data_IF_731505244110
#
_entry.id   IF_731505244110
#
_cell.length_a   1.000
_cell.length_b   1.000
_cell.length_c   1.000
_cell.angle_alpha   90.00
_cell.angle_beta   90.00
_cell.angle_gamma   90.00
#
_symmetry.space_group_name_H-M   'P 1'
#
loop_
_entity.id
_entity.type
_entity.pdbx_description
1 polymer ?
#
# COMPACT_ATOMS: atom_id res chain seq x y z
N UNK A 1 -61.21 -1.62 13.38
CA UNK A 1 -61.85 -3.00 12.86
C UNK A 1 -60.76 -4.18 12.52
N UNK A 2 -59.98 -4.55 13.57
CA UNK A 2 -60.18 -5.89 13.47
C UNK A 2 -59.45 -6.57 13.22
N UNK A 3 -58.09 -7.13 13.35
CA UNK A 3 -58.05 -7.69 14.90
C UNK A 3 -57.67 -9.41 14.73
N UNK A 4 -56.82 -10.16 15.04
CA UNK A 4 -56.41 -11.78 14.94
C UNK A 4 -55.72 -12.30 13.79
N UNK A 5 -54.38 -12.57 14.47
CA UNK A 5 -53.49 -13.44 15.81
C UNK A 5 -53.10 -14.83 15.70
N UNK A 6 -51.82 -15.40 16.10
CA UNK A 6 -51.39 -16.44 15.60
C UNK A 6 -51.05 -17.31 16.09
N UNK A 7 -51.14 -18.58 15.70
CA UNK A 7 -51.08 -20.41 15.81
C UNK A 7 -49.40 -20.52 16.45
N UNK A 8 -49.22 -21.09 17.51
CA UNK A 8 -48.28 -21.74 18.13
C UNK A 8 -49.04 -23.36 17.72
N UNK A 9 -47.92 -24.07 18.08
CA UNK A 9 -47.46 -25.34 18.10
C UNK A 9 -46.52 -26.42 18.32
N UNK A 10 -45.76 -25.98 19.17
CA UNK A 10 -45.69 -27.29 20.32
C UNK A 10 -44.50 -28.53 19.74
N UNK A 11 -43.40 -28.52 20.57
CA UNK A 11 -42.32 -29.59 20.91
C UNK A 11 -42.65 -30.41 20.12
N UNK A 12 -41.43 -30.98 19.92
CA UNK A 12 -40.88 -32.28 20.42
C UNK A 12 -39.42 -32.84 20.05
N UNK A 13 -38.65 -32.62 20.79
CA UNK A 13 -37.30 -33.16 20.56
C UNK A 13 -37.07 -35.14 20.68
N UNK A 14 -36.19 -35.97 20.08
CA UNK A 14 -35.24 -36.96 20.34
C UNK A 14 -34.17 -36.79 19.49
N UNK A 15 -33.38 -37.17 21.01
CA UNK A 15 -32.13 -38.04 21.00
C UNK A 15 -31.99 -38.66 19.97
N UNK A 16 -29.95 -38.97 19.82
CA UNK A 16 -29.35 -38.83 21.14
C UNK A 16 -28.46 -40.02 20.94
N UNK A 17 -27.18 -40.02 20.87
CA UNK A 17 -25.69 -40.83 20.96
C UNK A 17 -25.29 -40.82 21.84
N UNK A 18 -25.01 -41.70 22.77
CA UNK A 18 -24.23 -41.47 24.05
C UNK A 18 -22.30 -42.53 23.91
N UNK A 19 -21.76 -42.47 24.41
CA UNK A 19 -20.55 -43.01 24.72
C UNK A 19 -20.16 -42.00 26.22
N UNK A 20 -19.95 -42.39 27.29
CA UNK A 20 -20.35 -43.32 28.36
C UNK A 20 -18.90 -43.95 29.29
N UNK A 21 -19.51 -43.24 30.61
CA UNK A 21 -18.76 -43.75 31.98
C UNK A 21 -19.79 -43.71 32.68
N UNK A 22 -20.84 -44.26 33.57
CA UNK A 22 -21.28 -44.56 34.51
C UNK A 22 -20.31 -44.90 35.83
N UNK A 23 -20.70 -44.59 37.00
CA UNK A 23 -21.25 -44.49 38.05
C UNK A 23 -20.95 -43.86 39.58
N UNK A 24 -21.65 -43.61 39.82
CA UNK A 24 -22.10 -42.63 41.21
C UNK A 24 -21.19 -42.69 42.50
N UNK A 25 -21.15 -41.24 43.35
CA UNK A 25 -21.24 -41.67 44.74
C UNK A 25 -21.55 -40.59 45.58
N UNK A 26 -23.08 -40.54 46.41
CA UNK A 26 -23.75 -39.92 47.57
C UNK A 26 -23.45 -38.21 48.09
N UNK A 27 -24.70 -37.65 47.92
CA UNK A 27 -24.67 -36.81 48.04
C UNK A 27 -23.96 -36.20 49.73
N UNK A 28 -23.12 -35.49 50.19
CA UNK A 28 -23.07 -34.41 51.36
C UNK A 28 -23.29 -33.52 51.49
N UNK A 29 -23.98 -32.27 52.08
CA UNK A 29 -24.28 -30.64 52.13
C UNK A 29 -23.35 -30.09 52.74
N UNK A 30 -22.55 -29.65 52.61
CA UNK A 30 -21.88 -28.55 53.49
C UNK A 30 -22.12 -26.83 53.17
N UNK A 31 -22.37 -26.31 53.99
CA UNK A 31 -23.27 -24.75 54.11
C UNK A 31 -22.70 -23.87 53.30
N UNK A 32 -22.82 -23.56 52.46
CA UNK A 32 -22.52 -21.83 51.71
C UNK A 32 -22.30 -20.85 52.50
N UNK A 33 -21.10 -20.26 52.51
CA UNK A 33 -20.45 -19.45 53.11
C UNK A 33 -20.64 -17.94 51.52
N UNK A 34 -20.97 -16.88 52.16
CA UNK A 34 -20.74 -15.75 51.06
C UNK A 34 -19.58 -15.08 51.17
N UNK A 35 -19.15 -14.52 49.83
CA UNK A 35 -17.88 -13.35 50.25
C UNK A 35 -16.74 -13.69 49.94
N UNK A 36 -16.34 -13.43 48.31
CA UNK A 36 -14.97 -13.60 47.90
C UNK A 36 -15.06 -13.24 46.39
N UNK A 37 -14.92 -12.01 46.06
CA UNK A 37 -14.48 -11.31 45.05
C UNK A 37 -14.18 -12.46 43.35
N UNK A 38 -14.92 -12.51 42.09
CA UNK A 38 -14.76 -12.79 41.20
C UNK A 38 -13.39 -12.63 40.59
N UNK A 39 -12.18 -13.01 40.96
CA UNK A 39 -10.92 -13.12 40.37
C UNK A 39 -11.00 -14.27 39.30
N UNK A 40 -11.42 -13.84 38.00
CA UNK A 40 -10.67 -15.41 36.78
C UNK A 40 -9.52 -16.35 37.36
N UNK A 41 -9.80 -17.34 37.95
CA UNK A 41 -9.07 -18.38 37.92
C UNK A 41 -8.19 -18.90 37.26
N UNK A 42 -7.26 -18.73 37.41
CA UNK A 42 -5.99 -18.87 36.53
C UNK A 42 -5.77 -20.51 36.02
N UNK A 43 -5.57 -20.74 35.11
CA UNK A 43 -5.74 -22.04 34.55
C UNK A 43 -4.17 -22.50 34.57
N UNK A 44 -4.13 -23.87 35.16
CA UNK A 44 -2.27 -24.17 35.18
C UNK A 44 -2.52 -25.42 34.33
N UNK A 45 -1.43 -25.60 33.40
CA UNK A 45 -1.53 -26.62 33.00
C UNK A 45 -0.76 -27.64 33.55
N UNK A 46 -1.12 -28.62 34.15
CA UNK A 46 -0.36 -29.58 34.68
C UNK A 46 0.74 -30.50 33.42
N UNK A 47 2.02 -30.40 34.13
CA UNK A 47 2.88 -31.06 33.15
C UNK A 47 3.44 -30.52 31.88
N UNK A 48 3.54 -29.35 31.64
CA UNK A 48 3.62 -28.34 30.73
C UNK A 48 5.25 -28.46 30.82
N UNK A 49 6.22 -29.62 30.23
CA UNK A 49 7.30 -29.29 29.95
C UNK A 49 7.78 -28.06 28.66
N UNK A 50 8.53 -27.32 29.31
CA UNK A 50 9.16 -25.89 28.71
C UNK A 50 9.07 -25.67 27.35
N UNK A 51 8.37 -24.32 27.20
CA UNK A 51 8.06 -24.04 25.88
C UNK A 51 8.50 -24.19 25.21
N UNK A 52 8.14 -25.13 23.82
CA UNK A 52 9.05 -25.15 22.53
C UNK A 52 9.62 -24.54 22.25
N UNK A 53 11.13 -24.44 22.17
CA UNK A 53 12.46 -22.98 21.67
C UNK A 53 12.41 -23.07 20.31
N UNK A 54 11.98 -22.04 19.62
CA UNK A 54 12.24 -22.21 18.18
C UNK A 54 13.80 -22.38 17.99
N UNK A 55 14.69 -23.14 16.70
CA UNK A 55 16.18 -23.31 16.37
C UNK A 55 16.19 -21.71 16.82
N UNK A 56 17.51 -21.20 16.88
CA UNK A 56 17.94 -20.20 16.90
C UNK A 56 18.29 -19.35 15.24
N UNK A 57 18.21 -20.16 14.74
CA UNK A 57 18.67 -19.85 13.05
C UNK A 57 17.21 -19.63 12.57
N UNK A 58 15.82 -19.84 13.13
CA UNK A 58 14.54 -19.75 12.80
C UNK A 58 14.35 -18.52 11.84
N UNK A 59 14.58 -17.20 12.91
CA UNK A 59 14.46 -16.26 12.79
C UNK A 59 15.12 -15.52 11.38
N UNK A 60 16.66 -16.00 11.22
CA UNK A 60 17.22 -15.59 10.57
C UNK A 60 16.70 -16.27 9.15
N UNK A 61 16.50 -17.45 8.90
CA UNK A 61 16.30 -18.63 7.61
C UNK A 61 14.91 -17.91 7.32
N UNK A 62 14.13 -17.89 8.45
CA UNK A 62 12.40 -17.19 7.62
C UNK A 62 12.64 -15.91 7.00
N UNK A 63 13.28 -14.75 7.20
CA UNK A 63 14.03 -13.84 7.22
C UNK A 63 14.15 -13.69 5.76
N UNK A 64 15.32 -14.61 5.29
CA UNK A 64 16.00 -15.10 4.17
C UNK A 64 15.26 -15.78 3.24
N UNK A 65 14.47 -16.43 3.31
CA UNK A 65 12.96 -16.84 2.36
C UNK A 65 11.87 -15.21 2.18
N UNK A 66 11.93 -15.04 2.84
CA UNK A 66 10.65 -13.67 2.89
C UNK A 66 11.53 -12.62 1.89
N UNK A 67 13.08 -12.30 2.03
CA UNK A 67 13.90 -11.52 1.51
C UNK A 67 13.81 -11.75 -0.21
N UNK A 68 14.22 -13.45 -0.15
CA UNK A 68 14.43 -13.98 -1.73
C UNK A 68 13.03 -13.69 -2.20
N UNK A 69 11.78 -13.71 -1.88
CA UNK A 69 10.31 -13.60 -2.18
C UNK A 69 10.19 -11.84 -2.75
N UNK A 70 10.82 -10.89 -1.69
CA UNK A 70 10.95 -9.37 -2.19
C UNK A 70 11.75 -9.21 -3.18
N UNK A 71 13.15 -10.10 -3.26
CA UNK A 71 14.02 -9.40 -4.61
C UNK A 71 13.55 -10.14 -5.53
N UNK A 72 12.30 -11.03 -5.81
CA UNK A 72 12.06 -11.85 -6.93
C UNK A 72 10.81 -11.14 -7.11
N UNK A 73 10.04 -10.31 -6.34
CA UNK A 73 8.82 -9.04 -7.02
C UNK A 73 9.90 -8.08 -7.54
N UNK A 74 10.12 -7.19 -6.82
CA UNK A 74 11.62 -6.29 -7.22
C UNK A 74 12.24 -6.61 -8.95
N UNK A 75 12.51 -7.74 -8.70
CA UNK A 75 13.45 -8.07 -9.93
C UNK A 75 12.09 -8.89 -11.28
N UNK A 76 10.99 -8.72 -11.23
CA UNK A 76 9.68 -8.90 -11.53
C UNK A 76 9.43 -10.80 -12.22
N UNK A 77 10.46 -11.39 -11.34
CA UNK A 77 10.90 -12.85 -11.67
C UNK A 77 9.45 -13.92 -10.36
N UNK A 78 9.57 -15.05 -11.02
CA UNK A 78 8.30 -15.57 -10.07
C UNK A 78 8.81 -16.43 -8.75
N UNK A 79 7.85 -16.04 -7.45
CA UNK A 79 8.37 -16.20 -6.46
C UNK A 79 8.23 -17.78 -6.26
N UNK A 80 9.52 -18.39 -5.87
CA UNK A 80 9.67 -19.88 -5.24
C UNK A 80 8.83 -20.28 -4.67
N UNK A 81 8.17 -20.01 -3.71
CA UNK A 81 7.40 -20.15 -2.16
C UNK A 81 6.43 -19.78 -2.83
N UNK A 82 5.08 -20.30 -2.13
CA UNK A 82 3.80 -19.96 -2.13
C UNK A 82 2.95 -18.85 -1.15
N UNK A 83 2.36 -18.02 -1.55
CA UNK A 83 2.03 -16.44 -1.03
C UNK A 83 1.40 -16.96 0.57
N UNK A 84 0.55 -17.57 0.64
CA UNK A 84 0.18 -18.40 2.18
C UNK A 84 1.16 -18.26 2.96
N UNK A 85 1.98 -19.70 2.32
CA UNK A 85 3.39 -19.73 3.24
C UNK A 85 4.05 -18.45 3.18
N UNK A 86 4.49 -17.23 2.83
CA UNK A 86 5.18 -16.29 3.00
C UNK A 86 4.14 -15.66 3.88
N UNK A 87 2.85 -15.43 4.01
CA UNK A 87 2.01 -14.43 5.07
C UNK A 87 2.33 -15.26 6.27
N UNK A 88 2.19 -17.03 6.44
CA UNK A 88 2.39 -17.38 7.99
C UNK A 88 3.67 -17.12 8.38
N UNK A 89 4.63 -16.77 7.66
CA UNK A 89 6.38 -17.24 8.02
C UNK A 89 6.07 -15.24 8.45
N UNK A 90 5.67 -14.04 7.91
CA UNK A 90 5.45 -13.05 8.39
C UNK A 90 4.82 -12.84 9.46
N UNK A 91 3.67 -13.53 9.65
CA UNK A 91 2.64 -13.83 11.34
C UNK A 91 3.66 -14.54 12.25
N UNK A 92 3.92 -15.70 12.47
CA UNK A 92 5.18 -16.28 13.24
C UNK A 92 6.35 -15.13 13.63
N UNK A 93 6.87 -14.40 12.43
CA UNK A 93 7.76 -13.43 12.76
C UNK A 93 7.65 -12.43 13.83
N UNK A 94 6.40 -11.96 13.55
CA UNK A 94 5.76 -11.13 14.14
C UNK A 94 4.99 -11.49 15.41
N UNK A 95 4.52 -12.65 15.27
CA UNK A 95 4.16 -13.39 17.61
C UNK A 95 5.51 -13.74 18.30
N UNK A 96 6.53 -13.71 17.69
CA UNK A 96 7.78 -14.03 18.26
C UNK A 96 8.35 -12.30 18.78
N UNK A 97 7.60 -11.42 18.57
CA UNK A 97 7.98 -9.96 19.20
C UNK A 97 9.46 -9.12 17.81
N UNK A 98 9.32 -9.98 16.78
CA UNK A 98 10.81 -9.58 15.55
C UNK A 98 9.81 -8.41 14.72
N UNK A 99 8.82 -7.82 14.92
CA UNK A 99 7.68 -7.00 14.06
C UNK A 99 8.92 -5.37 14.11
N UNK A 100 10.10 -4.92 14.62
CA UNK A 100 10.42 -3.80 14.66
C UNK A 100 11.45 -3.94 13.77
N UNK A 101 12.27 -5.20 13.77
CA UNK A 101 13.49 -5.50 13.16
C UNK A 101 13.14 -5.56 11.53
N UNK A 102 12.00 -7.00 11.58
CA UNK A 102 11.31 -6.85 10.05
C UNK A 102 11.10 -5.65 9.28
N UNK A 103 9.80 -4.90 10.14
CA UNK A 103 10.10 -3.20 9.38
C UNK A 103 10.77 -2.90 8.54
N UNK A 104 11.86 -2.83 9.28
CA UNK A 104 13.45 -2.16 9.18
C UNK A 104 14.10 -2.78 8.19
N UNK A 105 14.12 -3.71 8.21
CA UNK A 105 14.98 -4.82 7.50
C UNK A 105 14.17 -5.05 5.60
N UNK A 106 12.75 -4.91 5.73
CA UNK A 106 11.79 -4.56 4.52
C UNK A 106 12.32 -3.41 4.13
N UNK A 107 11.83 -2.23 4.71
CA UNK A 107 12.27 -0.75 4.35
C UNK A 107 13.88 -0.75 3.79
N UNK A 108 14.80 -1.40 4.15
CA UNK A 108 16.25 -1.21 3.76
C UNK A 108 15.93 -1.86 2.14
N UNK A 109 15.37 -3.13 2.52
CA UNK A 109 15.22 -4.27 0.60
C UNK A 109 14.42 -3.55 -0.23
N UNK A 110 13.34 -2.33 0.24
CA UNK A 110 12.74 -1.36 -0.80
C UNK A 110 13.76 -0.30 -1.15
N UNK A 111 14.32 0.54 0.27
CA UNK A 111 15.33 1.65 -0.58
C UNK A 111 16.36 1.37 -1.44
N UNK A 112 17.13 0.18 -0.96
CA UNK A 112 18.14 -0.43 -1.70
C UNK A 112 18.04 -0.44 -3.38
N UNK A 113 16.76 -1.12 -3.49
CA UNK A 113 16.13 -1.37 -4.95
C UNK A 113 15.53 -0.36 -5.47
N UNK A 114 14.82 0.75 -4.83
CA UNK A 114 14.30 2.36 -5.38
C UNK A 114 15.79 2.53 -5.70
N UNK A 115 16.47 3.24 -4.72
CA UNK A 115 17.84 3.60 -5.38
C UNK A 115 19.08 3.27 -6.36
N UNK A 116 18.78 1.80 -6.47
CA UNK A 116 19.82 1.27 -7.94
C UNK A 116 18.33 1.69 -9.01
N UNK A 117 17.31 1.86 -9.08
CA UNK A 117 16.54 2.64 -10.07
C UNK A 117 16.93 4.08 -10.37
N UNK A 118 17.27 4.81 -10.00
CA UNK A 118 17.86 6.08 -10.09
C UNK A 118 18.56 6.12 -11.50
N UNK A 119 19.77 5.30 -11.38
CA UNK A 119 21.17 5.01 -12.23
C UNK A 119 20.57 5.43 -13.76
N UNK A 120 19.62 4.66 -14.33
CA UNK A 120 19.33 4.93 -15.68
C UNK A 120 18.69 5.96 -16.13
N UNK A 121 18.05 6.62 -15.03
CA UNK A 121 17.49 7.78 -15.41
C UNK A 121 18.41 9.20 -15.43
N UNK A 122 20.16 8.72 -14.32
CA UNK A 122 21.11 9.92 -14.87
C UNK A 122 21.47 9.96 -16.23
N UNK A 123 21.74 8.22 -16.57
CA UNK A 123 22.90 8.10 -17.57
C UNK A 123 22.25 8.52 -19.30
N UNK A 124 20.98 7.83 -18.99
CA UNK A 124 20.79 7.75 -20.73
C UNK A 124 19.92 9.40 -20.65
N UNK A 125 20.59 10.02 -21.97
CA UNK A 125 20.71 11.21 -22.97
C UNK A 125 18.99 10.65 -23.61
N UNK A 126 17.77 10.45 -22.66
CA UNK A 126 16.54 10.29 -23.98
C UNK A 126 15.51 11.55 -24.44
N UNK A 127 15.45 11.63 -25.05
CA UNK A 127 14.19 12.60 -25.25
C UNK A 127 12.97 13.01 -24.70
N UNK A 128 12.37 13.82 -24.07
CA UNK A 128 11.59 14.16 -23.12
C UNK A 128 10.22 12.93 -23.04
N UNK A 129 10.16 12.39 -24.32
CA UNK A 129 8.81 11.50 -24.39
C UNK A 129 9.15 10.55 -24.21
N UNK A 130 10.11 9.70 -24.40
CA UNK A 130 10.58 8.67 -24.18
C UNK A 130 11.12 8.54 -22.60
N UNK A 131 11.47 9.80 -22.08
CA UNK A 131 12.11 10.08 -20.29
C UNK A 131 10.62 9.28 -19.97
N UNK A 132 9.52 10.38 -20.14
CA UNK A 132 8.37 10.24 -19.82
C UNK A 132 7.71 9.11 -19.11
N UNK A 133 7.93 8.19 -20.76
CA UNK A 133 7.54 6.75 -20.96
C UNK A 133 8.38 6.04 -19.71
N UNK A 134 9.54 6.13 -19.65
CA UNK A 134 10.44 5.53 -18.76
C UNK A 134 10.06 5.77 -17.12
N UNK A 135 9.99 6.88 -16.76
CA UNK A 135 9.32 6.88 -15.47
C UNK A 135 7.69 6.91 -15.41
N UNK A 136 7.35 6.84 -15.95
CA UNK A 136 5.70 5.91 -16.27
C UNK A 136 5.73 4.38 -15.75
N UNK A 137 6.70 4.07 -16.92
CA UNK A 137 6.51 2.28 -16.51
C UNK A 137 7.31 1.99 -14.94
N UNK A 138 8.59 2.61 -14.96
CA UNK A 138 9.20 2.44 -13.39
C UNK A 138 8.18 2.85 -11.97
N UNK A 139 7.73 3.77 -11.99
CA UNK A 139 6.00 4.18 -11.17
C UNK A 139 5.36 2.92 -11.36
N UNK A 140 4.38 2.56 -12.40
CA UNK A 140 3.85 1.11 -12.25
C UNK A 140 4.37 0.19 -11.87
N UNK A 141 5.18 -0.12 -12.29
CA UNK A 141 5.91 -1.28 -11.60
C UNK A 141 5.92 -0.78 -9.81
N UNK A 142 6.99 -0.12 -9.39
CA UNK A 142 7.02 -0.02 -8.14
C UNK A 142 5.65 -0.19 -7.64
N UNK A 143 4.78 0.49 -7.98
CA UNK A 143 2.89 0.44 -7.32
C UNK A 143 2.83 -1.00 -7.07
N UNK A 144 3.29 -1.94 -8.71
CA UNK A 144 2.60 -3.24 -8.76
C UNK A 144 3.18 -3.86 -7.25
N UNK A 145 4.51 -3.97 -7.89
CA UNK A 145 5.32 -4.40 -6.57
C UNK A 145 5.45 -4.38 -5.16
N UNK A 146 4.82 -3.17 -5.06
CA UNK A 146 4.40 -2.34 -3.70
C UNK A 146 3.15 -3.26 -2.93
N UNK A 147 1.98 -3.70 -3.71
CA UNK A 147 0.92 -4.25 -3.50
C UNK A 147 1.07 -5.22 -2.85
N UNK A 148 1.95 -6.21 -3.56
CA UNK A 148 2.33 -7.28 -3.81
C UNK A 148 3.10 -7.98 -2.56
N UNK A 149 4.36 -6.93 -2.26
CA UNK A 149 5.25 -6.79 -1.20
C UNK A 149 3.94 -6.72 -0.09
N UNK A 150 3.07 -5.66 -0.08
CA UNK A 150 2.05 -5.26 1.44
C UNK A 150 1.21 -6.18 1.48
N UNK A 151 0.55 -7.61 0.12
CA UNK A 151 -0.31 -8.67 0.44
C UNK A 151 0.70 -9.80 1.55
N UNK A 152 2.09 -10.04 0.79
CA UNK A 152 2.62 -10.68 2.22
C UNK A 152 2.66 -10.10 3.27
N UNK A 153 3.24 -9.28 3.49
CA UNK A 153 3.34 -8.69 4.94
C UNK A 153 2.27 -7.81 5.35
N UNK A 154 1.03 -8.25 5.40
CA UNK A 154 -0.52 -8.02 5.60
C UNK A 154 -0.31 -8.09 6.84
N UNK A 155 -0.18 -8.99 7.28
CA UNK A 155 -0.04 -8.78 9.11
C UNK A 155 1.04 -8.34 10.06
N UNK A 156 1.54 -7.80 9.11
CA UNK A 156 2.80 -7.06 9.84
C UNK A 156 2.46 -4.74 9.60
N UNK A 157 1.39 -5.03 8.58
CA UNK A 157 0.97 -3.84 8.23
C UNK A 157 -0.51 -3.00 9.74
N UNK A 158 -0.89 -4.38 9.76
CA UNK A 158 -1.92 -4.25 10.60
C UNK A 158 -2.01 -4.51 11.57
N UNK A 159 -0.68 -5.33 12.40
CA UNK A 159 -0.95 -5.57 13.64
C UNK A 159 0.18 -4.30 14.27
N UNK A 160 1.31 -4.35 13.58
CA UNK A 160 2.88 -3.58 14.46
C UNK A 160 2.42 -2.14 13.82
N UNK A 161 2.39 -1.95 12.48
CA UNK A 161 2.41 -0.96 11.99
C UNK A 161 1.38 0.57 12.27
N UNK A 162 0.16 -0.19 12.22
CA UNK A 162 -1.32 0.33 12.12
C UNK A 162 -1.24 0.25 14.02
N UNK A 163 -0.36 0.00 15.07
CA UNK A 163 -0.72 0.56 16.30
C UNK A 163 0.54 1.37 16.86
N UNK A 164 1.52 1.75 15.74
CA UNK A 164 2.60 2.51 15.66
C UNK A 164 2.34 4.08 14.71
N UNK A 165 1.94 4.91 15.39
CA UNK A 165 1.31 6.27 14.37
C UNK A 165 3.01 6.65 13.66
N UNK A 166 3.86 6.70 14.39
CA UNK A 166 5.14 7.70 14.00
C UNK A 166 5.24 6.56 12.27
N UNK A 167 5.27 4.97 12.06
CA UNK A 167 5.64 4.39 11.07
C UNK A 167 4.57 4.44 9.78
N UNK A 168 5.38 4.84 8.67
CA UNK A 168 3.96 4.87 7.29
C UNK A 168 3.85 3.47 7.16
N UNK A 169 2.83 2.65 7.23
CA UNK A 169 2.45 1.91 6.19
C UNK A 169 2.93 1.52 4.82
N UNK A 170 2.58 0.51 4.57
CA UNK A 170 3.94 -0.28 3.67
C UNK A 170 3.65 0.20 2.66
N UNK A 171 2.52 0.92 2.04
CA UNK A 171 2.21 1.46 0.96
C UNK A 171 2.89 3.11 1.02
N UNK A 172 2.65 3.42 2.43
CA UNK A 172 2.73 5.06 2.31
C UNK A 172 4.12 5.19 2.25
N UNK A 173 5.16 4.24 2.85
CA UNK A 173 6.51 4.04 3.03
C UNK A 173 6.99 3.57 1.25
N UNK A 174 6.55 2.78 0.84
CA UNK A 174 6.79 3.12 -1.02
C UNK A 174 6.79 4.04 -1.61
N UNK A 175 5.79 5.43 -1.27
CA UNK A 175 5.65 6.54 -1.71
C UNK A 175 6.82 7.23 -1.11
N UNK A 176 6.73 7.26 -0.18
CA UNK A 176 8.25 8.15 0.63
C UNK A 176 9.47 7.78 -0.49
N UNK A 177 9.79 6.31 -0.12
CA UNK A 177 11.38 5.82 -1.18
C UNK A 177 11.36 6.09 -2.60
N UNK A 178 9.97 6.07 -3.55
CA UNK A 178 10.21 6.65 -4.71
C UNK A 178 10.21 8.14 -4.99
N UNK A 179 9.32 8.75 -3.83
CA UNK A 179 9.73 10.67 -4.24
C UNK A 179 10.96 10.90 -3.58
N UNK A 180 11.18 10.15 -2.20
CA UNK A 180 12.80 10.75 -2.23
C UNK A 180 13.89 10.37 -3.00
N UNK A 181 14.27 9.33 -3.62
CA UNK A 181 15.37 8.71 -4.01
C UNK A 181 14.94 9.03 -5.74
N UNK A 182 13.65 9.04 -6.24
CA UNK A 182 13.28 8.98 -8.00
C UNK A 182 12.80 10.33 -8.36
N UNK A 183 12.06 10.92 -7.66
CA UNK A 183 11.22 11.68 -8.06
C UNK A 183 12.18 13.63 -7.73
N UNK A 184 12.49 13.51 -6.23
CA UNK A 184 12.78 14.30 -5.65
C UNK A 184 14.38 14.55 -6.43
N UNK A 185 15.11 13.82 -7.15
CA UNK A 185 16.47 13.96 -8.08
C UNK A 185 16.07 14.80 -8.76
N UNK A 186 17.05 16.33 -8.74
CA UNK A 186 16.93 17.40 -9.21
C UNK A 186 16.58 17.26 -10.82
N UNK A 187 17.15 16.55 -11.63
CA UNK A 187 17.46 16.38 -12.91
C UNK A 187 16.15 15.65 -12.98
N UNK A 188 15.74 14.24 -12.61
CA UNK A 188 14.70 13.50 -12.81
C UNK A 188 13.46 14.77 -12.22
N UNK A 189 13.13 15.43 -11.70
CA UNK A 189 12.07 16.19 -11.62
C UNK A 189 12.11 17.09 -12.84
N UNK A 190 13.18 18.19 -12.96
CA UNK A 190 13.07 18.92 -13.61
C UNK A 190 12.29 18.64 -15.31
N UNK A 191 13.47 17.25 -15.93
CA UNK A 191 12.85 16.56 -17.13
C UNK A 191 11.60 16.09 -16.70
N UNK A 192 10.68 15.56 -15.95
CA UNK A 192 9.13 15.18 -16.06
C UNK A 192 8.55 16.21 -16.06
N UNK A 193 8.97 17.58 -15.18
CA UNK A 193 8.27 18.31 -14.90
C UNK A 193 8.34 19.53 -16.56
N UNK A 194 9.07 19.44 -17.05
CA UNK A 194 9.45 20.48 -18.07
C UNK A 194 8.84 19.23 -19.47
N UNK A 195 9.39 18.48 -19.74
CA UNK A 195 8.39 17.22 -20.76
C UNK A 195 6.69 17.11 -20.61
N UNK A 196 6.17 16.91 -19.21
CA UNK A 196 4.49 16.98 -19.17
C UNK A 196 4.46 18.38 -19.40
N UNK A 197 4.66 19.73 -19.29
CA UNK A 197 4.48 21.19 -19.82
C UNK A 197 5.08 21.21 -21.62
N UNK A 198 5.69 20.61 -21.73
CA UNK A 198 5.82 20.53 -23.31
C UNK A 198 4.94 19.83 -24.03
N UNK A 199 4.71 18.42 -23.50
CA UNK A 199 2.93 17.45 -24.16
C UNK A 199 1.80 18.40 -24.05
N UNK A 200 2.07 19.06 -22.99
CA UNK A 200 0.57 20.07 -22.78
C UNK A 200 0.60 21.23 -23.86
N UNK A 201 2.03 21.77 -23.97
CA UNK A 201 2.11 22.69 -24.98
C UNK A 201 1.52 22.63 -26.31
N UNK A 202 2.16 20.94 -26.95
CA UNK A 202 2.27 20.89 -28.13
C UNK A 202 0.50 20.51 -28.30
N UNK A 203 -0.13 19.86 -27.07
CA UNK A 203 -1.74 19.39 -27.45
C UNK A 203 -2.47 20.98 -27.59
N UNK A 204 -2.19 21.78 -26.89
CA UNK A 204 -2.84 23.09 -26.80
C UNK A 204 -2.38 23.93 -28.76
N UNK A 205 -1.83 23.65 -29.02
CA UNK A 205 -1.07 24.27 -30.77
C UNK A 205 -1.98 22.94 -31.17
N UNK A 206 -2.61 22.20 -31.01
CA UNK A 206 -3.47 20.91 -31.79
C UNK A 206 -2.82 19.50 -32.04
N UNK A 207 -1.23 19.08 -31.73
CA UNK A 207 -0.69 18.05 -32.30
C UNK A 207 -1.84 17.30 -30.61
N UNK A 208 -2.03 15.79 -31.74
CA UNK A 208 -2.15 14.88 -30.92
C UNK A 208 -0.95 14.05 -30.29
N UNK A 209 -1.58 13.64 -28.96
CA UNK A 209 -0.54 13.88 -27.49
C UNK A 209 -0.99 12.50 -26.72
N UNK A 210 -0.34 11.79 -25.99
CA UNK A 210 -0.86 10.98 -25.03
C UNK A 210 -1.29 11.34 -24.12
N UNK A 211 -2.76 11.55 -23.76
CA UNK A 211 -3.54 11.57 -22.72
C UNK A 211 -3.08 10.85 -21.63
N UNK A 212 -3.20 9.08 -21.72
CA UNK A 212 -3.31 8.46 -20.73
C UNK A 212 -2.05 8.59 -20.51
N UNK A 213 -0.42 8.76 -20.71
CA UNK A 213 0.65 8.93 -20.11
C UNK A 213 0.43 10.66 -19.30
N UNK A 214 -0.25 11.19 -19.72
CA UNK A 214 -0.39 12.35 -19.03
C UNK A 214 -1.13 12.42 -17.39
N UNK A 215 -1.91 11.52 -18.03
CA UNK A 215 -3.14 11.23 -16.73
C UNK A 215 -2.48 10.56 -15.28
N UNK A 216 -1.74 9.52 -16.17
CA UNK A 216 -0.73 8.56 -15.48
C UNK A 216 0.44 9.42 -14.64
N UNK A 217 0.93 10.29 -15.23
CA UNK A 217 2.13 11.50 -14.37
C UNK A 217 1.46 11.97 -13.46
N UNK A 218 0.50 13.14 -14.04
CA UNK A 218 -0.05 13.97 -12.97
C UNK A 218 -0.88 13.11 -11.96
N UNK A 219 -1.32 12.31 -12.24
CA UNK A 219 -1.73 10.76 -10.66
C UNK A 219 -1.04 10.84 -9.77
N UNK A 220 0.76 9.85 -10.49
CA UNK A 220 2.32 10.25 -9.50
C UNK A 220 2.19 10.99 -8.87
N UNK A 221 2.39 12.40 -9.66
CA UNK A 221 2.91 13.45 -8.63
C UNK A 221 1.64 13.89 -7.68
N UNK A 222 0.70 13.70 -7.67
CA UNK A 222 -0.68 13.69 -6.69
C UNK A 222 -0.22 12.92 -5.77
N UNK A 223 0.00 11.50 -5.76
CA UNK A 223 -0.30 10.92 -5.09
C UNK A 223 1.25 11.01 -4.26
N UNK A 224 2.79 11.49 -4.94
CA UNK A 224 3.43 11.44 -4.25
C UNK A 224 3.42 12.99 -3.50
N UNK A 225 2.67 13.74 -3.23
CA UNK A 225 2.30 14.90 -2.85
C UNK A 225 3.15 16.39 -3.23
N UNK A 226 3.59 16.02 -4.30
CA UNK A 226 4.61 16.93 -5.49
C UNK A 226 4.20 17.93 -6.07
N UNK A 227 2.32 17.43 -7.00
CA UNK A 227 1.64 18.44 -7.79
C UNK A 227 1.76 19.65 -7.32
N UNK A 228 1.32 20.10 -6.51
CA UNK A 228 1.87 21.69 -6.18
C UNK A 228 2.81 22.00 -5.71
N UNK A 229 3.83 21.81 -5.02
CA UNK A 229 5.11 22.32 -5.42
C UNK A 229 5.87 22.37 -6.43
N UNK A 230 5.87 21.40 -7.38
CA UNK A 230 6.66 21.26 -8.66
C UNK A 230 6.42 21.70 -9.67
N UNK A 231 4.90 21.21 -9.77
CA UNK A 231 4.21 20.98 -10.97
C UNK A 231 3.22 22.24 -11.44
N UNK A 232 2.64 22.25 -9.93
CA UNK A 232 1.27 23.78 -10.13
C UNK A 232 1.99 24.91 -10.58
N UNK A 233 2.36 25.87 -9.88
CA UNK A 233 3.10 26.63 -10.05
C UNK A 233 3.65 26.95 -11.56
N UNK A 234 4.79 26.38 -11.75
CA UNK A 234 5.27 26.39 -13.52
C UNK A 234 4.68 26.26 -14.45
N UNK A 235 3.27 25.17 -14.10
CA UNK A 235 2.23 25.15 -15.19
C UNK A 235 1.29 26.21 -15.54
N UNK A 236 0.81 26.80 -13.61
CA UNK A 236 0.36 28.12 -13.91
C UNK A 236 1.09 29.49 -14.84
N UNK A 237 2.44 29.93 -14.64
CA UNK A 237 3.04 30.87 -15.12
C UNK A 237 3.29 30.26 -16.62
N UNK A 238 3.48 28.98 -16.99
CA UNK A 238 3.61 28.85 -18.66
C UNK A 238 2.29 29.30 -19.34
N UNK A 239 1.25 28.66 -18.55
CA UNK A 239 -0.66 28.97 -19.09
C UNK A 239 -0.69 30.13 -19.01
N UNK A 240 -0.01 30.94 -18.15
CA UNK A 240 -0.61 32.67 -18.21
C UNK A 240 0.66 33.38 -19.58
N UNK A 241 1.54 32.89 -19.67
CA UNK A 241 2.14 33.33 -20.74
C UNK A 241 1.80 33.24 -21.84
N UNK A 242 1.49 31.77 -22.25
CA UNK A 242 0.89 31.45 -23.59
C UNK A 242 -0.54 32.42 -23.66
N UNK A 243 -1.07 32.30 -22.73
CA UNK A 243 -2.61 32.82 -23.18
C UNK A 243 -2.70 34.42 -23.04
N UNK A 244 -1.76 35.01 -22.22
CA UNK A 244 -1.15 36.78 -22.34
C UNK A 244 -0.75 36.84 -24.13
N UNK A 245 0.40 36.12 -24.47
CA UNK A 245 0.58 36.13 -25.93
C UNK A 245 -0.39 35.96 -26.78
N UNK A 246 -0.78 34.87 -26.65
CA UNK A 246 -2.34 34.50 -27.54
C UNK A 246 -3.17 35.57 -27.61
N UNK A 247 -3.45 36.08 -26.65
CA UNK A 247 -4.29 37.26 -26.40
C UNK A 247 -4.21 38.60 -27.32
N UNK A 248 -3.14 38.86 -26.99
CA UNK A 248 -2.28 40.19 -27.91
C UNK A 248 -2.68 39.80 -29.22
N UNK A 249 -2.00 38.46 -30.12
CA UNK A 249 -2.00 38.43 -31.59
C UNK A 249 -3.56 37.63 -31.33
N UNK A 250 -4.34 37.26 -30.92
CA UNK A 250 -5.92 37.63 -31.46
C UNK A 250 -6.58 38.80 -31.72
N UNK A 251 -6.25 39.74 -30.94
CA UNK A 251 -6.82 41.39 -30.66
C UNK A 251 -6.09 41.65 -32.20
N UNK A 252 -5.09 41.30 -32.73
CA UNK A 252 -4.34 42.35 -33.95
C UNK A 252 -4.79 41.05 -35.30
N UNK A 253 -4.84 40.39 -35.10
CA UNK A 253 -5.18 39.20 -36.36
C UNK A 253 -6.70 39.18 -36.81
N UNK A 254 -7.21 39.28 -35.63
CA UNK A 254 -8.63 39.07 -36.02
C UNK A 254 -10.52 39.98 -35.69
N UNK A 255 -11.25 39.98 -36.69
CA UNK A 255 -12.14 41.05 -36.25
C UNK A 255 -12.54 40.65 -34.64
N UNK A 256 -13.24 40.99 -34.21
CA UNK A 256 -13.44 41.22 -32.97
C UNK A 256 -14.53 39.67 -31.98
N UNK A 257 -15.64 39.50 -33.36
CA UNK A 257 -16.57 38.32 -33.22
C UNK A 257 -15.54 36.90 -33.36
N UNK A 258 -14.66 36.92 -33.96
CA UNK A 258 -13.72 35.76 -34.84
C UNK A 258 -12.63 35.37 -33.09
N UNK A 259 -12.50 35.97 -32.90
CA UNK A 259 -11.72 36.29 -31.40
C UNK A 259 -12.29 35.62 -30.10
N UNK A 260 -13.62 36.46 -30.48
CA UNK A 260 -14.72 35.56 -28.80
C UNK A 260 -14.93 33.96 -28.81
N UNK A 261 -15.03 34.01 -30.42
CA UNK A 261 -15.24 32.50 -30.59
C UNK A 261 -14.05 31.47 -30.66
N UNK A 262 -12.68 31.92 -30.60
CA UNK A 262 -11.47 31.01 -29.40
C UNK A 262 -11.49 31.29 -27.84
N UNK A 263 -12.17 32.11 -27.73
CA UNK A 263 -12.39 31.90 -25.96
C UNK A 263 -13.11 30.92 -25.16
N UNK A 264 -14.27 30.61 -26.15
CA UNK A 264 -15.51 29.71 -25.73
C UNK A 264 -15.26 28.53 -26.10
N UNK A 265 -14.06 27.94 -26.70
CA UNK A 265 -13.53 26.48 -26.64
C UNK A 265 -12.13 26.18 -25.97
#
# INVERSE_FOLDING_TARGET
MADEGPRKGSVSALMGRTNGLTKPAALAGGPAKPGGTGGSRKLVIKNFRDRPRLPDNYTQDTWRKLHEAVKAIQSSTSIRYNLEELYQAVENLCSHKVSPTLYKQLRQVCEDHVQAQILPFREDSLDSVLFLKKINTCWQDHCRQMIMIRSIFLFLDRTYVLQNSMLPSIWDMGLELFRNHIISDRMVQSKTIDGILLLIGRERSGEAVDRSLLRSLLSMLSDLQVYKDSFELKFLEETNCLYAAEGQRLMQDREVSCAADCIWL
#
